data_IF_707651110245
#
_entry.id   IF_707651110245
#
_cell.length_a   1.000
_cell.length_b   1.000
_cell.length_c   1.000
_cell.angle_alpha   90.00
_cell.angle_beta   90.00
_cell.angle_gamma   90.00
#
_symmetry.space_group_name_H-M   'P 1'
#
loop_
_entity.id
_entity.type
_entity.pdbx_description
1 polymer ?
#
# COMPACT_ATOMS: atom_id res chain seq x y z
N UNK A 1 18.36 -49.17 -40.32
CA UNK A 1 20.09 -48.70 -40.57
C UNK A 1 19.38 -46.72 -40.27
N UNK A 2 19.87 -46.19 -39.45
CA UNK A 2 19.44 -45.49 -38.91
C UNK A 2 20.15 -44.23 -39.71
N UNK A 3 19.45 -42.84 -39.44
CA UNK A 3 20.00 -41.74 -39.54
C UNK A 3 18.97 -41.09 -39.10
N UNK A 4 19.56 -40.28 -38.04
CA UNK A 4 18.97 -39.06 -37.31
C UNK A 4 19.62 -37.96 -37.38
N UNK A 5 18.98 -36.95 -37.60
CA UNK A 5 19.85 -35.15 -37.44
C UNK A 5 18.37 -34.48 -37.45
N UNK A 6 18.15 -33.96 -36.35
CA UNK A 6 18.53 -32.99 -34.83
C UNK A 6 18.42 -31.91 -35.44
N UNK A 7 17.42 -31.04 -35.21
CA UNK A 7 17.09 -29.42 -35.45
C UNK A 7 16.79 -29.04 -33.74
N UNK A 8 17.58 -28.12 -33.36
CA UNK A 8 17.66 -27.27 -32.10
C UNK A 8 16.43 -26.09 -32.60
N UNK A 9 15.20 -26.44 -31.82
CA UNK A 9 14.24 -25.52 -31.81
C UNK A 9 14.58 -23.84 -30.98
N UNK A 10 14.71 -23.25 -31.71
CA UNK A 10 14.63 -21.88 -31.02
C UNK A 10 13.19 -21.43 -30.68
N UNK A 11 13.34 -20.79 -29.39
CA UNK A 11 12.60 -20.36 -28.44
C UNK A 11 12.45 -18.67 -29.07
N UNK A 12 11.48 -18.65 -29.72
CA UNK A 12 11.15 -17.42 -30.17
C UNK A 12 10.25 -16.54 -29.05
N UNK A 13 10.47 -15.56 -27.89
CA UNK A 13 9.55 -15.25 -26.90
C UNK A 13 9.08 -13.74 -27.84
N UNK A 14 7.69 -14.15 -27.90
CA UNK A 14 6.27 -12.89 -28.31
C UNK A 14 7.13 -11.72 -27.50
N UNK A 15 7.11 -10.66 -27.38
CA UNK A 15 7.35 -9.50 -26.93
C UNK A 15 5.55 -9.10 -27.63
N UNK A 16 5.00 -8.88 -26.16
CA UNK A 16 3.34 -7.88 -26.43
C UNK A 16 3.95 -6.43 -26.31
N UNK A 17 3.11 -5.93 -27.26
CA UNK A 17 3.70 -4.46 -27.87
C UNK A 17 1.73 -4.08 -27.25
N UNK A 18 2.65 -3.24 -26.42
CA UNK A 18 1.65 -1.99 -25.59
C UNK A 18 1.44 -0.96 -26.73
N UNK A 19 0.29 -0.64 -27.87
CA UNK A 19 -0.15 0.02 -28.50
C UNK A 19 -0.15 1.51 -27.80
N UNK A 20 -0.20 2.21 -27.83
CA UNK A 20 0.17 3.74 -27.56
C UNK A 20 -0.45 4.48 -28.90
N UNK A 21 -1.93 4.09 -28.73
CA UNK A 21 -2.65 5.29 -29.29
C UNK A 21 -3.07 6.93 -28.37
N UNK A 22 -1.89 7.63 -29.02
CA UNK A 22 -2.10 8.90 -28.90
C UNK A 22 -2.75 9.57 -30.26
N UNK A 23 -4.18 9.91 -29.60
CA UNK A 23 -5.10 10.62 -29.93
C UNK A 23 -5.48 11.95 -29.16
N UNK A 24 -5.23 13.19 -29.25
CA UNK A 24 -5.43 14.73 -28.85
C UNK A 24 -6.46 14.87 -28.32
N UNK A 25 -6.78 14.20 -26.60
CA UNK A 25 -7.68 14.68 -25.54
C UNK A 25 -6.81 15.88 -24.43
N UNK A 26 -7.39 17.21 -24.64
CA UNK A 26 -6.91 17.69 -23.51
C UNK A 26 -6.49 16.87 -21.82
N UNK A 27 -5.38 17.58 -21.60
CA UNK A 27 -5.11 16.68 -20.15
C UNK A 27 -6.53 16.87 -19.51
N UNK A 28 -7.51 16.15 -19.11
CA UNK A 28 -8.76 16.30 -17.77
C UNK A 28 -7.32 16.05 -16.55
N UNK A 29 -7.30 16.78 -15.48
CA UNK A 29 -6.38 16.24 -14.63
C UNK A 29 -7.51 15.27 -13.53
N UNK A 30 -7.20 14.20 -13.75
CA UNK A 30 -7.90 13.01 -12.88
C UNK A 30 -6.50 13.78 -11.13
N UNK A 31 -6.93 14.44 -10.54
CA UNK A 31 -6.57 14.45 -9.42
C UNK A 31 -7.32 13.43 -8.58
N UNK A 32 -6.68 12.52 -8.23
CA UNK A 32 -7.33 11.43 -7.32
C UNK A 32 -7.11 12.37 -5.63
N UNK A 33 -8.19 13.05 -5.72
CA UNK A 33 -8.52 14.08 -4.70
C UNK A 33 -8.73 13.13 -3.23
N UNK A 34 -8.23 11.87 -3.06
CA UNK A 34 -8.36 11.61 -1.60
C UNK A 34 -9.67 12.38 -0.73
N UNK A 35 -10.99 11.97 -0.84
CA UNK A 35 -11.68 12.74 -0.23
C UNK A 35 -11.06 13.47 1.08
N UNK A 36 -11.12 14.82 1.11
CA UNK A 36 -11.19 15.76 2.87
C UNK A 36 -12.20 14.81 3.42
N UNK A 37 -12.40 13.63 4.29
CA UNK A 37 -13.34 13.47 4.81
C UNK A 37 -12.63 13.67 6.65
N UNK A 38 -13.15 15.00 7.15
CA UNK A 38 -13.08 15.10 8.35
C UNK A 38 -14.76 15.24 8.00
N UNK A 39 -15.25 13.72 8.58
CA UNK A 39 -16.84 13.81 9.37
C UNK A 39 -16.56 14.75 9.84
N UNK A 40 -17.71 15.45 10.69
CA UNK A 40 -18.41 16.04 11.37
C UNK A 40 -17.72 15.25 12.89
N UNK A 41 -17.26 15.56 14.34
CA UNK A 41 -16.73 14.32 15.12
C UNK A 41 -18.49 13.77 15.75
N UNK A 42 -18.93 13.16 14.91
CA UNK A 42 -19.84 12.37 15.75
C UNK A 42 -19.30 11.62 16.86
N UNK A 43 -19.14 11.72 17.82
CA UNK A 43 -19.01 11.22 19.01
C UNK A 43 -19.76 10.09 18.71
N UNK A 44 -20.43 8.96 18.06
CA UNK A 44 -21.04 8.09 18.35
C UNK A 44 -19.89 6.92 19.25
N UNK A 45 -20.79 7.40 20.75
CA UNK A 45 -20.23 6.34 21.68
C UNK A 45 -19.72 4.86 21.01
N UNK A 46 -18.37 4.48 21.30
CA UNK A 46 -18.16 3.33 21.04
C UNK A 46 -19.40 1.98 21.86
N UNK A 47 -19.53 1.16 21.23
CA UNK A 47 -21.02 0.33 21.88
C UNK A 47 -20.38 -0.32 23.04
N UNK A 48 -21.00 -0.43 24.18
CA UNK A 48 -20.11 -1.34 25.11
C UNK A 48 -20.03 -2.63 24.22
N UNK A 49 -18.83 -3.59 25.03
CA UNK A 49 -18.73 -4.89 24.51
C UNK A 49 -20.25 -5.91 24.68
N UNK A 50 -20.34 -6.76 23.73
CA UNK A 50 -21.30 -7.57 23.63
C UNK A 50 -21.16 -8.36 24.91
N UNK A 51 -22.39 -8.77 25.66
CA UNK A 51 -22.69 -9.71 26.51
C UNK A 51 -22.24 -10.86 26.20
N UNK A 52 -20.99 -12.02 26.78
CA UNK A 52 -20.54 -13.17 26.61
C UNK A 52 -22.25 -13.90 26.30
N UNK A 53 -22.14 -14.98 25.06
CA UNK A 53 -22.92 -15.51 24.32
C UNK A 53 -24.18 -14.99 23.66
N UNK A 54 -24.18 -13.48 23.37
CA UNK A 54 -25.08 -13.14 23.24
C UNK A 54 -25.01 -12.56 21.35
N UNK A 55 -23.91 -13.01 20.73
CA UNK A 55 -23.35 -12.56 19.50
C UNK A 55 -22.30 -13.61 18.87
N UNK A 56 -22.22 -13.94 17.95
CA UNK A 56 -21.47 -14.88 17.15
C UNK A 56 -20.08 -14.00 16.84
N UNK A 57 -18.94 -14.26 17.11
CA UNK A 57 -17.54 -13.60 16.71
C UNK A 57 -17.68 -14.05 15.17
N UNK A 58 -16.84 -12.74 14.50
CA UNK A 58 -16.45 -13.06 13.07
C UNK A 58 -15.09 -13.19 13.26
N UNK A 59 -14.33 -14.04 12.91
CA UNK A 59 -12.80 -14.19 12.70
C UNK A 59 -12.36 -12.56 12.36
N UNK A 60 -13.20 -12.34 11.11
CA UNK A 60 -12.61 -10.82 10.56
C UNK A 60 -13.21 -9.39 11.48
N UNK A 61 -13.34 -9.79 12.49
CA UNK A 61 -13.27 -8.52 13.09
C UNK A 61 -14.35 -7.83 13.43
N UNK A 62 -15.81 -8.86 13.29
CA UNK A 62 -17.25 -8.55 13.56
C UNK A 62 -17.88 -9.29 14.60
N UNK A 63 -19.04 -8.90 15.43
CA UNK A 63 -20.45 -9.08 16.17
C UNK A 63 -21.16 -9.35 15.56
N UNK A 64 -22.25 -10.17 15.28
CA UNK A 64 -23.27 -10.48 14.88
C UNK A 64 -24.00 -11.18 15.73
N UNK A 65 -25.44 -10.68 15.50
CA UNK A 65 -26.73 -11.58 16.74
C UNK A 65 -27.61 -12.21 15.72
N UNK A 66 -26.95 -13.82 15.87
CA UNK A 66 -28.21 -14.61 15.35
C UNK A 66 -29.41 -14.50 15.80
N UNK A 67 -30.93 -14.83 14.64
CA UNK A 67 -31.78 -14.89 15.41
C UNK A 67 -32.11 -16.53 15.90
N UNK A 68 -32.74 -16.66 16.70
CA UNK A 68 -33.35 -18.31 17.41
C UNK A 68 -33.56 -18.95 15.87
N UNK A 69 -33.59 -20.54 16.12
CA UNK A 69 -32.88 -21.10 14.75
C UNK A 69 -32.20 -20.87 14.01
N UNK A 70 -31.53 -19.55 13.59
CA UNK A 70 -30.66 -19.62 12.44
C UNK A 70 -29.18 -20.37 13.16
N UNK A 71 -28.08 -20.09 11.89
CA UNK A 71 -27.01 -20.43 12.06
C UNK A 71 -25.98 -19.89 11.89
N UNK A 72 -24.98 -19.70 12.30
CA UNK A 72 -23.71 -18.82 11.68
C UNK A 72 -22.43 -19.79 11.34
N UNK A 73 -21.60 -20.11 10.11
CA UNK A 73 -20.69 -20.98 10.06
C UNK A 73 -19.55 -20.00 9.76
N UNK A 74 -18.83 -19.68 9.79
CA UNK A 74 -17.04 -19.22 9.40
C UNK A 74 -16.83 -19.85 8.10
N UNK A 75 -16.60 -19.19 6.89
CA UNK A 75 -16.16 -19.94 6.21
C UNK A 75 -15.40 -19.09 5.13
N UNK A 76 -13.81 -18.78 5.59
CA UNK A 76 -12.54 -18.45 4.64
C UNK A 76 -13.25 -19.31 3.71
N UNK A 77 -13.26 -18.90 2.82
CA UNK A 77 -13.46 -19.14 1.20
C UNK A 77 -13.48 -18.83 -0.36
N UNK A 78 -13.16 -18.55 -0.88
CA UNK A 78 -13.26 -18.00 -2.17
C UNK A 78 -14.77 -18.67 -2.78
N UNK A 79 -15.62 -17.55 -3.22
CA UNK A 79 -16.44 -17.21 -3.80
C UNK A 79 -16.74 -17.13 -5.40
N UNK A 80 -15.55 -16.28 -5.51
CA UNK A 80 -15.17 -16.55 -6.79
C UNK A 80 -13.36 -16.11 -6.90
N UNK A 81 -12.43 -16.13 -8.15
CA UNK A 81 -11.17 -15.78 -8.23
C UNK A 81 -10.88 -14.45 -7.10
N UNK A 82 -11.53 -13.73 -6.64
CA UNK A 82 -11.11 -12.31 -6.40
C UNK A 82 -11.80 -12.04 -4.73
N UNK A 83 -12.97 -12.63 -4.44
CA UNK A 83 -13.90 -12.35 -3.49
C UNK A 83 -13.52 -13.19 -2.26
N UNK A 84 -13.47 -13.39 -1.42
CA UNK A 84 -13.71 -14.02 -0.27
C UNK A 84 -14.44 -14.06 0.78
N UNK A 85 -15.18 -15.16 1.08
CA UNK A 85 -16.30 -15.00 1.99
C UNK A 85 -15.75 -14.73 3.20
N UNK A 86 -16.40 -14.53 4.64
CA UNK A 86 -15.98 -14.20 5.95
C UNK A 86 -16.65 -15.29 6.48
N UNK A 87 -18.22 -14.67 6.64
CA UNK A 87 -19.18 -15.98 7.26
C UNK A 87 -20.27 -16.01 6.47
N UNK A 88 -21.04 -17.06 6.67
CA UNK A 88 -22.54 -17.72 6.41
C UNK A 88 -23.74 -17.30 7.90
N UNK A 89 -24.78 -16.85 7.62
CA UNK A 89 -25.41 -17.13 8.05
C UNK A 89 -26.73 -17.79 7.63
N UNK A 90 -27.17 -18.84 7.87
CA UNK A 90 -28.71 -19.09 7.26
C UNK A 90 -29.99 -19.89 8.25
N UNK A 91 -31.45 -19.61 7.92
CA UNK A 91 -32.41 -19.80 8.39
C UNK A 91 -32.27 -21.39 8.76
N UNK A 92 -31.78 -22.28 7.62
CA UNK A 92 -31.78 -23.51 7.90
C UNK A 92 -30.78 -24.56 7.73
N UNK A 93 -29.92 -23.77 8.52
CA UNK A 93 -28.20 -24.14 8.27
C UNK A 93 -27.21 -22.90 7.97
N UNK A 94 -26.39 -23.37 7.85
CA UNK A 94 -25.43 -21.78 7.07
C UNK A 94 -23.87 -22.96 6.60
N UNK A 95 -24.53 -24.04 6.29
CA UNK A 95 -23.48 -25.61 4.87
C UNK A 95 -24.12 -24.93 3.63
N UNK A 96 -23.65 -24.22 2.99
CA UNK A 96 -23.87 -24.20 1.40
C UNK A 96 -23.07 -25.47 0.67
N UNK A 97 -24.32 -26.17 0.30
CA UNK A 97 -23.64 -27.03 -0.47
C UNK A 97 -22.79 -26.97 -1.99
N UNK A 98 -21.48 -27.56 -2.22
CA UNK A 98 -20.45 -26.95 -3.08
C UNK A 98 -20.92 -27.45 -4.50
N UNK A 99 -20.67 -26.50 -5.07
CA UNK A 99 -20.84 -27.21 -6.96
C UNK A 99 -19.56 -27.90 -7.10
N UNK A 100 -19.45 -28.87 -8.18
CA UNK A 100 -18.49 -29.13 -9.18
C UNK A 100 -17.52 -27.89 -9.45
N UNK A 101 -17.64 -26.99 -9.70
CA UNK A 101 -16.85 -25.63 -9.28
C UNK A 101 -15.79 -25.16 -7.70
N UNK A 102 -15.20 -25.86 -7.24
CA UNK A 102 -14.94 -25.62 -5.93
C UNK A 102 -14.91 -24.40 -5.17
N UNK A 103 -15.25 -23.16 -6.17
CA UNK A 103 -15.21 -21.60 -5.62
C UNK A 103 -16.95 -21.90 -5.48
N UNK A 104 -17.53 -22.65 -6.02
CA UNK A 104 -19.15 -21.92 -6.40
C UNK A 104 -19.78 -22.96 -5.11
N UNK A 105 -21.28 -22.32 -4.88
CA UNK A 105 -22.00 -23.23 -3.92
C UNK A 105 -23.34 -23.70 -5.10
N UNK A 106 -23.86 -24.93 -4.97
CA UNK A 106 -24.92 -25.81 -5.83
C UNK A 106 -26.05 -25.29 -4.95
N UNK A 107 -26.43 -24.17 -5.76
CA UNK A 107 -28.06 -23.54 -5.54
C UNK A 107 -29.06 -24.49 -5.74
N UNK A 108 -29.00 -25.58 -6.78
CA UNK A 108 -30.34 -26.25 -6.84
C UNK A 108 -30.11 -27.33 -5.69
N UNK A 109 -28.97 -27.48 -4.55
CA UNK A 109 -29.50 -28.89 -3.71
C UNK A 109 -30.04 -27.63 -2.56
N UNK A 110 -29.92 -26.14 -2.46
CA UNK A 110 -30.16 -25.55 -1.13
C UNK A 110 -32.00 -25.23 -1.43
N UNK A 111 -32.80 -25.43 -0.14
CA UNK A 111 -33.81 -25.50 -0.42
C UNK A 111 -33.99 -24.36 -0.66
N UNK A 112 -35.77 -23.97 -0.84
CA UNK A 112 -35.95 -22.49 -1.43
C UNK A 112 -36.83 -22.08 -0.41
N UNK A 113 -36.69 -22.38 1.03
CA UNK A 113 -37.16 -21.91 2.22
C UNK A 113 -36.89 -21.02 2.76
N UNK A 114 -35.12 -21.05 2.40
CA UNK A 114 -34.12 -20.36 3.08
C UNK A 114 -33.64 -19.80 2.56
N UNK A 115 -33.27 -18.46 3.87
CA UNK A 115 -32.54 -17.06 3.56
C UNK A 115 -30.72 -17.22 3.94
N UNK A 116 -29.91 -17.48 2.98
CA UNK A 116 -28.64 -17.12 3.69
C UNK A 116 -27.93 -15.47 3.68
N UNK A 117 -26.99 -15.18 4.53
CA UNK A 117 -26.04 -13.91 4.30
C UNK A 117 -24.93 -14.38 4.48
N UNK A 118 -24.49 -13.84 3.58
CA UNK A 118 -23.21 -13.50 3.60
C UNK A 118 -22.25 -12.60 3.43
N UNK A 119 -20.99 -12.23 4.43
CA UNK A 119 -20.15 -11.41 4.89
C UNK A 119 -19.33 -11.64 3.60
N UNK A 120 -18.70 -10.78 2.93
CA UNK A 120 -17.51 -10.76 1.59
C UNK A 120 -16.63 -9.86 1.21
N UNK A 121 -15.48 -10.37 1.45
CA UNK A 121 -14.23 -9.81 0.89
C UNK A 121 -13.75 -9.17 0.06
N UNK A 122 -13.30 -8.15 -0.82
CA UNK A 122 -12.84 -8.16 -1.98
C UNK A 122 -11.49 -8.05 -1.94
N UNK A 123 -10.67 -9.01 -2.73
CA UNK A 123 -9.28 -9.32 -2.37
C UNK A 123 -8.24 -8.70 -3.01
N UNK A 124 -8.76 -8.06 -4.25
CA UNK A 124 -8.54 -7.49 -5.37
C UNK A 124 -7.37 -6.15 -5.11
N UNK A 125 -6.12 -5.62 -5.47
CA UNK A 125 -5.87 -4.32 -5.40
C UNK A 125 -6.36 -3.76 -6.28
N UNK A 126 -7.20 -2.58 -6.37
CA UNK A 126 -7.85 -1.37 -7.85
C UNK A 126 -8.90 -1.41 -7.85
N UNK A 127 -10.04 -2.38 -6.49
CA UNK A 127 -11.47 -1.50 -6.08
C UNK A 127 -11.78 0.00 -5.99
N UNK A 128 -12.36 0.26 -6.65
CA UNK A 128 -12.41 1.73 -6.27
C UNK A 128 -12.89 2.08 -4.85
N UNK A 129 -12.36 3.11 -4.61
CA UNK A 129 -12.46 3.35 -2.63
C UNK A 129 -14.08 3.69 -2.33
N UNK A 130 -14.73 2.48 -1.80
CA UNK A 130 -16.07 3.35 -1.41
C UNK A 130 -15.47 4.49 -0.49
N UNK A 131 -16.43 5.86 -0.67
CA UNK A 131 -15.82 6.62 0.15
C UNK A 131 -16.43 6.94 1.22
N UNK A 132 -15.33 6.96 2.14
CA UNK A 132 -15.33 6.86 3.59
C UNK A 132 -15.84 6.08 4.43
N UNK A 133 -15.36 5.79 5.64
CA UNK A 133 -15.71 4.95 6.77
C UNK A 133 -17.20 4.51 6.75
N UNK A 134 -17.82 3.51 7.08
CA UNK A 134 -19.12 3.21 7.33
C UNK A 134 -19.41 3.50 8.92
N UNK A 135 -20.68 3.91 9.08
CA UNK A 135 -21.26 4.55 10.47
C UNK A 135 -21.97 3.23 10.86
N UNK A 136 -21.90 2.71 11.87
CA UNK A 136 -22.96 1.59 12.68
C UNK A 136 -23.98 1.94 13.24
N UNK A 137 -25.04 1.59 13.29
CA UNK A 137 -25.60 0.16 12.31
C UNK A 137 -25.70 0.52 11.34
N UNK A 138 -25.61 -0.76 10.76
CA UNK A 138 -25.64 -1.09 9.04
C UNK A 138 -27.76 -0.59 9.27
N UNK A 139 -27.91 -0.25 8.05
CA UNK A 139 -29.65 0.12 7.04
C UNK A 139 -29.61 -0.82 5.74
N UNK A 140 -30.25 -1.80 6.41
CA UNK A 140 -30.36 -2.56 5.24
C UNK A 140 -31.17 -1.92 3.63
N UNK A 141 -32.14 -1.09 4.08
CA UNK A 141 -32.84 0.03 3.49
C UNK A 141 -31.65 0.20 1.84
N UNK A 142 -30.97 0.84 2.22
CA UNK A 142 -29.81 0.66 1.57
C UNK A 142 -29.35 -0.49 0.37
N UNK A 143 -29.89 -1.33 0.69
CA UNK A 143 -29.41 -2.74 -0.09
C UNK A 143 -30.06 -2.86 -1.68
N UNK A 144 -29.60 -2.91 -2.73
CA UNK A 144 -29.57 -2.90 -3.88
C UNK A 144 -29.59 -4.31 -4.50
N UNK A 145 -30.94 -4.54 -5.18
CA UNK A 145 -31.01 -5.60 -6.57
C UNK A 145 -29.92 -6.69 -6.57
N UNK A 146 -29.37 -7.48 -6.73
CA UNK A 146 -28.46 -8.26 -7.18
C UNK A 146 -28.85 -9.25 -8.31
N UNK A 147 -30.07 -9.45 -8.52
CA UNK A 147 -30.48 -10.22 -9.38
C UNK A 147 -31.19 -11.66 -8.71
N UNK A 148 -31.07 -12.51 -9.83
CA UNK A 148 -31.30 -14.09 -9.28
C UNK A 148 -29.99 -14.78 -9.15
N UNK A 149 -29.85 -15.54 -8.01
CA UNK A 149 -29.13 -16.38 -8.19
C UNK A 149 -30.14 -17.87 -8.28
N UNK A 150 -30.35 -18.77 -9.68
CA UNK A 150 -31.63 -19.80 -9.34
C UNK A 150 -32.59 -19.78 -8.62
N UNK A 151 -33.02 -19.82 -7.53
CA UNK A 151 -34.50 -19.39 -7.02
C UNK A 151 -34.41 -18.82 -6.03
N UNK A 152 -33.72 -18.04 -6.24
CA UNK A 152 -32.82 -16.75 -4.92
C UNK A 152 -33.32 -15.44 -5.40
N UNK A 153 -33.76 -14.74 -4.86
CA UNK A 153 -33.33 -13.19 -4.89
C UNK A 153 -32.44 -12.84 -4.36
N UNK A 154 -31.28 -11.80 -5.01
CA UNK A 154 -29.99 -11.68 -4.40
C UNK A 154 -29.85 -10.10 -4.08
N UNK A 155 -29.74 -9.76 -3.02
CA UNK A 155 -29.74 -8.41 -2.68
C UNK A 155 -27.96 -7.84 -1.90
N UNK A 156 -27.87 -6.60 -1.82
CA UNK A 156 -26.13 -6.33 -1.77
C UNK A 156 -26.51 -5.19 -1.01
N UNK A 157 -25.85 -4.88 0.07
CA UNK A 157 -25.31 -4.06 0.89
C UNK A 157 -23.50 -3.56 1.10
N UNK A 158 -23.22 -3.03 0.54
CA UNK A 158 -21.97 -2.23 0.49
C UNK A 158 -21.56 -1.35 1.51
N UNK A 159 -20.44 -1.70 2.23
CA UNK A 159 -19.89 -0.94 3.31
C UNK A 159 -18.35 -1.06 3.32
N UNK A 160 -18.11 -0.20 4.20
CA UNK A 160 -16.42 -0.12 4.62
C UNK A 160 -16.26 -0.23 6.03
N UNK A 161 -14.96 -0.95 6.50
CA UNK A 161 -14.42 -0.89 7.53
C UNK A 161 -13.23 -1.20 7.92
N UNK A 162 -12.23 0.48 8.48
CA UNK A 162 -10.81 0.09 8.17
C UNK A 162 -10.22 -0.43 7.28
N UNK A 163 -10.70 0.73 5.98
CA UNK A 163 -9.85 1.15 4.56
C UNK A 163 -10.69 -0.70 3.73
N UNK A 164 -11.15 -1.58 4.47
CA UNK A 164 -11.57 -2.38 3.26
C UNK A 164 -12.89 -2.59 3.04
N UNK A 165 -13.07 -2.55 1.61
CA UNK A 165 -14.62 -2.54 1.01
C UNK A 165 -14.98 -4.09 1.42
N UNK A 166 -16.17 -4.25 1.67
CA UNK A 166 -16.73 -5.49 2.27
C UNK A 166 -18.33 -5.25 1.59
N UNK A 167 -19.00 -6.12 1.55
CA UNK A 167 -20.44 -6.32 0.95
C UNK A 167 -21.07 -7.67 1.86
N UNK A 168 -22.08 -7.45 2.20
CA UNK A 168 -23.21 -7.41 2.97
C UNK A 168 -24.51 -8.58 1.66
N UNK A 169 -24.38 -9.63 1.48
CA UNK A 169 -25.14 -10.25 0.42
C UNK A 169 -26.19 -11.28 0.95
N UNK A 170 -27.50 -11.06 0.63
CA UNK A 170 -28.65 -12.05 1.13
C UNK A 170 -29.17 -12.62 -0.37
N UNK A 171 -29.14 -13.58 0.02
CA UNK A 171 -30.29 -14.89 -0.89
C UNK A 171 -31.19 -15.56 -0.51
N UNK A 172 -32.48 -14.58 -1.08
CA UNK A 172 -33.92 -14.91 -0.37
C UNK A 172 -34.37 -15.96 -0.95
N UNK A 173 -34.58 -17.41 -0.52
CA UNK A 173 -35.49 -18.08 -1.36
C UNK A 173 -36.97 -17.81 -2.11
N UNK A 174 -37.30 -18.13 -2.69
CA UNK A 174 -38.56 -17.59 -3.59
C UNK A 174 -39.91 -18.08 -2.46
N UNK A 175 -39.47 -19.17 -1.46
CA UNK A 175 -40.68 -19.88 -0.64
C UNK A 175 -40.20 -19.72 0.91
N UNK A 176 -38.99 -18.54 0.96
CA UNK A 176 -38.84 -18.31 2.66
C UNK A 176 -39.91 -17.91 3.22
N UNK A 177 -40.18 -17.84 4.71
CA UNK A 177 -41.10 -17.45 5.11
C UNK A 177 -40.98 -15.89 5.09
N UNK A 178 -41.80 -15.37 5.42
CA UNK A 178 -42.10 -13.72 5.79
C UNK A 178 -41.74 -13.29 6.97
N UNK A 179 -41.37 -13.94 7.94
CA UNK A 179 -41.42 -14.30 9.48
C UNK A 179 -39.32 -14.26 8.88
N UNK A 180 -38.24 -15.19 8.51
CA UNK A 180 -37.34 -14.87 8.29
C UNK A 180 -36.88 -14.10 7.09
N UNK A 181 -37.89 -13.31 6.35
CA UNK A 181 -37.46 -11.80 5.77
C UNK A 181 -37.32 -10.83 6.30
N UNK A 182 -38.14 -10.26 7.60
CA UNK A 182 -38.56 -9.70 8.34
C UNK A 182 -37.06 -9.55 9.50
N UNK A 183 -36.64 -11.04 9.85
CA UNK A 183 -35.93 -10.85 10.47
C UNK A 183 -34.12 -10.07 10.09
N UNK A 184 -34.28 -9.84 8.47
CA UNK A 184 -33.09 -9.93 7.44
C UNK A 184 -32.45 -8.56 8.38
N UNK A 185 -33.14 -7.77 8.66
CA UNK A 185 -33.09 -6.34 8.92
C UNK A 185 -32.63 -6.15 10.10
N UNK A 186 -32.74 -6.88 11.44
CA UNK A 186 -32.19 -7.08 12.77
C UNK A 186 -31.22 -7.41 12.78
N UNK A 187 -30.78 -8.72 11.93
CA UNK A 187 -29.38 -9.23 11.58
C UNK A 187 -28.11 -8.19 11.11
N UNK A 188 -28.72 -7.56 9.76
CA UNK A 188 -27.83 -6.22 9.40
C UNK A 188 -27.53 -5.63 10.20
N UNK A 189 -28.77 -5.19 11.13
CA UNK A 189 -28.31 -4.22 12.02
C UNK A 189 -27.80 -4.08 13.33
N UNK A 190 -27.49 -5.47 13.51
CA UNK A 190 -26.96 -6.38 14.97
C UNK A 190 -25.27 -6.00 14.75
N UNK A 191 -24.79 -6.35 12.80
CA UNK A 191 -23.53 -6.55 12.43
C UNK A 191 -23.13 -5.24 13.25
N UNK A 192 -21.88 -5.45 14.26
CA UNK A 192 -20.57 -4.52 14.16
C UNK A 192 -19.65 -4.77 14.80
N UNK A 193 -18.60 -3.35 14.39
CA UNK A 193 -17.06 -3.90 14.49
C UNK A 193 -16.72 -4.35 15.94
N UNK A 194 -15.58 -5.35 16.15
CA UNK A 194 -14.81 -5.08 17.42
C UNK A 194 -14.50 -3.88 18.03
N UNK A 195 -14.59 -3.76 19.87
CA UNK A 195 -14.07 -2.44 20.08
C UNK A 195 -12.41 -2.56 19.66
N UNK A 196 -11.90 -1.52 19.53
CA UNK A 196 -10.35 -0.94 18.92
C UNK A 196 -10.21 -0.42 20.71
N UNK A 197 -9.25 -1.33 20.73
CA UNK A 197 -7.91 -1.17 21.83
C UNK A 197 -7.47 0.11 21.80
N UNK A 198 -7.85 0.84 23.07
CA UNK A 198 -6.96 2.07 23.27
C UNK A 198 -5.50 2.10 22.47
N UNK A 199 -4.87 1.39 22.81
CA UNK A 199 -3.41 1.10 22.25
C UNK A 199 -3.03 -0.25 21.86
N UNK A 200 -2.06 -0.33 20.87
CA UNK A 200 -1.75 -1.75 20.83
C UNK A 200 -2.55 -2.06 19.27
N UNK A 201 -1.86 -3.81 18.73
CA UNK A 201 -2.19 -4.02 17.75
C UNK A 201 -4.08 -4.43 17.64
N UNK A 202 -4.56 -4.19 16.56
CA UNK A 202 -6.01 -4.11 16.29
C UNK A 202 -6.17 -4.60 14.65
N UNK A 203 -5.84 -5.49 14.32
CA UNK A 203 -6.01 -6.27 13.29
C UNK A 203 -5.96 -6.11 12.08
N UNK A 204 -3.96 -6.29 11.93
CA UNK A 204 -3.28 -5.49 11.35
C UNK A 204 -2.88 -4.05 11.28
N UNK A 205 -3.74 -3.13 12.35
CA UNK A 205 -3.26 -1.92 12.37
C UNK A 205 -2.77 -1.79 13.71
N UNK A 206 -1.59 -0.92 13.85
CA UNK A 206 -1.32 -0.64 14.71
C UNK A 206 -2.15 1.06 15.34
N UNK A 207 -2.53 0.79 16.71
CA UNK A 207 -3.46 1.81 17.10
C UNK A 207 -2.14 2.55 18.37
N UNK A 208 -2.47 4.07 17.93
CA UNK A 208 -1.63 4.70 18.62
C UNK A 208 -1.51 5.68 19.65
N UNK A 209 -3.52 5.93 19.41
CA UNK A 209 -3.46 6.59 20.89
C UNK A 209 -4.96 7.22 20.12
N UNK A 210 -5.55 7.96 20.88
CA UNK A 210 -6.30 9.23 20.78
C UNK A 210 -5.70 10.31 20.08
N UNK A 211 -6.69 10.58 19.41
CA UNK A 211 -6.04 11.81 17.86
C UNK A 211 -6.24 12.85 18.60
N UNK A 212 -6.82 13.05 19.67
CA UNK A 212 -6.99 14.40 20.27
C UNK A 212 -5.68 14.99 21.33
N UNK A 213 -5.04 13.64 21.56
CA UNK A 213 -3.59 13.85 22.29
C UNK A 213 -2.73 14.20 21.33
N UNK A 214 -2.79 14.30 20.02
CA UNK A 214 -1.72 14.45 19.07
C UNK A 214 -1.84 15.92 18.34
N UNK A 215 -1.65 17.06 18.89
CA UNK A 215 -2.25 18.58 18.20
C UNK A 215 -1.66 18.64 16.50
N UNK A 216 -2.37 19.59 16.37
CA UNK A 216 -2.22 20.12 14.70
C UNK A 216 -0.33 20.94 14.74
N UNK A 217 0.28 19.81 13.89
CA UNK A 217 1.72 20.49 13.56
C UNK A 217 2.79 19.17 14.36
N UNK A 218 2.15 18.87 15.34
CA UNK A 218 2.58 17.78 15.89
C UNK A 218 3.49 16.24 15.71
N UNK A 219 4.55 16.46 15.57
CA UNK A 219 5.01 14.97 14.67
C UNK A 219 5.31 14.22 16.08
N UNK A 220 5.52 12.29 16.10
CA UNK A 220 5.72 11.52 17.17
C UNK A 220 6.05 10.65 16.52
N UNK A 221 7.14 9.43 16.78
CA UNK A 221 7.24 8.47 16.81
C UNK A 221 6.79 7.28 17.54
N UNK A 222 6.78 6.28 16.69
CA UNK A 222 5.94 4.78 17.20
C UNK A 222 6.64 3.63 16.97
N UNK A 223 6.70 3.01 17.86
CA UNK A 223 7.66 1.33 16.98
C UNK A 223 5.76 0.47 16.73
N UNK A 224 6.05 -0.08 15.31
CA UNK A 224 4.92 -1.24 14.50
C UNK A 224 4.68 -2.50 15.85
N UNK A 225 3.25 -2.76 15.73
CA UNK A 225 3.49 -4.06 16.75
C UNK A 225 2.58 -4.87 16.06
N UNK A 226 1.51 -4.22 14.54
CA UNK A 226 1.00 -4.96 14.23
C UNK A 226 1.37 -6.15 12.89
N UNK A 227 2.60 -6.04 13.21
CA UNK A 227 3.40 -6.88 12.05
C UNK A 227 4.79 -7.48 12.32
N UNK A 228 5.22 -8.87 12.73
CA UNK A 228 6.19 -9.04 12.72
C UNK A 228 7.36 -8.50 11.81
N UNK A 229 8.73 -7.70 12.08
CA UNK A 229 9.34 -6.89 11.46
C UNK A 229 8.95 -5.62 10.70
N UNK A 230 7.67 -5.16 11.23
CA UNK A 230 7.19 -4.13 10.36
C UNK A 230 8.35 -3.03 10.97
N UNK A 231 8.43 -1.67 10.54
CA UNK A 231 9.27 -0.85 10.63
C UNK A 231 8.59 0.19 11.73
N UNK A 232 9.64 0.86 12.17
CA UNK A 232 8.57 2.25 13.16
C UNK A 232 8.23 2.71 12.25
N UNK A 233 7.48 4.40 12.57
CA UNK A 233 7.01 5.31 12.01
C UNK A 233 6.59 6.35 12.83
N UNK A 234 7.27 7.48 11.94
CA UNK A 234 6.48 9.06 12.61
C UNK A 234 5.14 9.00 12.13
N UNK A 235 4.17 9.65 12.56
CA UNK A 235 2.89 9.72 12.65
C UNK A 235 3.22 11.67 12.54
N UNK A 236 2.64 11.88 11.84
CA UNK A 236 2.32 13.63 11.92
C UNK A 236 1.06 14.27 11.55
N UNK A 237 0.17 15.04 12.17
CA UNK A 237 -0.66 15.66 12.61
C UNK A 237 -0.95 17.08 11.74
N UNK A 238 -1.62 16.74 10.56
CA UNK A 238 -1.55 18.28 9.68
C UNK A 238 -3.14 18.62 10.20
N UNK A 239 -3.79 19.81 9.71
CA UNK A 239 -5.28 20.57 9.85
C UNK A 239 -5.96 19.15 9.35
N UNK A 240 -5.74 19.39 8.13
CA UNK A 240 -6.73 18.33 7.66
C UNK A 240 -6.16 16.45 7.07
N UNK A 241 -4.84 16.42 7.31
CA UNK A 241 -4.50 14.80 7.21
C UNK A 241 -3.78 14.04 8.13
N UNK A 242 -4.09 13.21 8.62
CA UNK A 242 -3.01 12.74 9.10
C UNK A 242 -2.09 11.47 8.24
N UNK A 243 -0.75 12.34 8.84
CA UNK A 243 0.60 11.14 8.06
C UNK A 243 0.92 10.48 9.13
N UNK A 244 1.39 8.75 8.09
CA UNK A 244 2.11 7.73 8.48
C UNK A 244 3.52 8.11 8.10
N UNK A 245 4.73 8.20 8.22
CA UNK A 245 5.69 8.14 7.41
C UNK A 245 6.60 6.60 7.81
N UNK A 246 7.15 5.58 7.45
CA UNK A 246 7.55 5.11 7.65
C UNK A 246 9.36 5.96 8.24
N UNK A 247 10.08 5.07 9.23
CA UNK A 247 11.46 5.43 10.27
C UNK A 247 12.63 5.55 9.23
N UNK A 248 12.80 5.25 8.13
CA UNK A 248 13.33 4.97 7.00
C UNK A 248 12.93 4.83 5.61
N UNK A 249 14.10 5.54 4.92
CA UNK A 249 13.76 6.35 3.30
C UNK A 249 13.92 5.11 2.15
N UNK A 250 13.04 4.67 1.54
CA UNK A 250 12.77 3.26 0.92
C UNK A 250 13.54 3.94 -0.33
N UNK A 251 15.06 3.03 -1.12
CA UNK A 251 15.30 3.07 -2.58
C UNK A 251 14.84 2.11 -2.65
N UNK A 252 13.72 2.08 -3.79
CA UNK A 252 13.10 1.98 -5.06
C UNK A 252 13.69 0.06 -5.09
N UNK A 253 12.39 -0.44 -5.77
CA UNK A 253 12.62 -2.13 -5.62
C UNK A 253 13.29 -3.45 -4.62
N UNK A 254 13.02 -2.85 -3.53
CA UNK A 254 13.01 -3.21 -2.00
C UNK A 254 14.37 -3.93 -2.50
N UNK A 255 15.15 -2.62 -2.46
CA UNK A 255 16.87 -3.08 -2.47
C UNK A 255 17.55 -2.36 -1.54
N UNK A 256 17.38 -1.69 -0.47
CA UNK A 256 18.24 -1.49 0.61
C UNK A 256 17.34 -0.88 2.15
N UNK A 257 17.98 -1.22 2.90
CA UNK A 257 18.00 -1.17 4.10
C UNK A 257 17.92 0.51 4.86
N UNK A 258 17.20 1.09 4.09
CA UNK A 258 17.61 2.60 4.06
C UNK A 258 18.25 3.32 5.10
N UNK A 259 19.15 4.50 5.07
CA UNK A 259 18.83 5.35 5.68
C UNK A 259 17.62 5.74 7.23
N UNK A 260 17.99 5.49 8.19
CA UNK A 260 16.98 5.92 8.96
C UNK A 260 16.40 7.44 9.37
N UNK A 261 15.58 7.37 9.12
CA UNK A 261 15.14 9.18 8.94
C UNK A 261 14.81 9.41 10.56
N UNK A 262 15.32 10.66 10.97
CA UNK A 262 14.93 11.70 11.81
C UNK A 262 14.48 12.74 11.80
N UNK A 263 13.28 13.01 12.44
CA UNK A 263 12.47 14.25 12.35
C UNK A 263 12.94 15.44 13.67
N UNK A 264 13.94 16.71 12.43
CA UNK A 264 14.42 17.43 13.58
C UNK A 264 13.23 18.92 13.38
N UNK A 265 12.90 19.07 14.87
CA UNK A 265 11.89 19.94 15.22
C UNK A 265 12.00 20.90 14.83
N UNK A 266 13.79 21.75 14.90
CA UNK A 266 14.51 23.21 15.06
C UNK A 266 13.55 23.39 13.37
N UNK A 267 14.45 22.57 12.57
CA UNK A 267 14.15 22.50 10.85
C UNK A 267 12.58 22.72 10.73
N UNK A 268 12.16 21.65 10.87
CA UNK A 268 10.72 21.17 11.13
C UNK A 268 10.94 20.09 9.60
N UNK A 269 11.92 19.22 9.86
CA UNK A 269 12.51 18.59 8.67
C UNK A 269 12.72 17.14 8.64
N UNK A 270 12.21 16.06 8.06
CA UNK A 270 13.01 14.64 8.05
C UNK A 270 13.94 14.76 7.14
N UNK A 271 15.38 13.81 8.50
CA UNK A 271 16.22 13.84 7.32
C UNK A 271 17.00 12.61 7.90
N UNK A 272 17.65 12.12 6.30
CA UNK A 272 18.50 10.80 6.15
C UNK A 272 20.02 11.31 6.73
N UNK A 273 20.48 11.51 7.66
CA UNK A 273 21.64 11.46 7.91
C UNK A 273 22.91 10.48 7.00
N UNK A 274 22.19 9.65 6.54
CA UNK A 274 23.64 9.24 5.46
C UNK A 274 23.43 9.90 4.13
N UNK A 275 22.45 10.14 3.47
CA UNK A 275 22.30 11.19 2.42
C UNK A 275 22.07 12.78 2.97
N UNK A 276 22.19 13.06 4.17
CA UNK A 276 21.41 14.39 4.23
C UNK A 276 20.12 14.99 3.31
N UNK A 277 19.20 13.70 2.84
CA UNK A 277 18.37 14.48 2.06
C UNK A 277 16.94 14.68 3.04
N UNK A 278 16.50 15.45 2.96
CA UNK A 278 15.18 16.42 3.81
C UNK A 278 14.12 15.95 3.19
N UNK A 279 13.07 15.98 3.80
CA UNK A 279 11.66 16.02 3.83
C UNK A 279 10.72 17.08 4.58
N UNK A 280 10.05 17.43 4.00
CA UNK A 280 8.96 18.57 4.64
C UNK A 280 8.15 17.50 5.60
N UNK A 281 7.11 17.96 6.68
CA UNK A 281 5.88 16.92 7.31
C UNK A 281 4.98 16.24 6.46
N UNK A 282 5.05 17.18 5.36
CA UNK A 282 4.27 16.47 4.17
C UNK A 282 5.07 15.59 3.22
N UNK A 283 5.73 14.94 3.75
CA UNK A 283 6.97 13.94 3.31
C UNK A 283 7.15 14.52 1.61
N UNK A 284 7.29 15.41 1.22
CA UNK A 284 7.86 16.37 0.25
C UNK A 284 9.54 16.29 0.46
N UNK A 285 9.75 15.83 -0.81
CA UNK A 285 11.50 15.94 -0.76
C UNK A 285 12.01 17.56 -1.04
N UNK A 286 12.86 18.16 -0.39
CA UNK A 286 13.29 19.50 -0.15
C UNK A 286 14.50 19.80 -0.66
N UNK A 287 15.57 18.67 -0.54
CA UNK A 287 16.70 18.40 -1.45
C UNK A 287 17.06 18.23 -3.31
N UNK A 288 16.88 18.95 -3.67
CA UNK A 288 17.29 19.12 -5.32
C UNK A 288 15.98 19.05 -6.08
N UNK A 289 15.62 20.49 -5.79
CA UNK A 289 14.38 21.20 -5.86
C UNK A 289 12.92 20.32 -7.01
N UNK A 290 12.26 21.09 -7.23
CA UNK A 290 10.54 20.31 -8.00
C UNK A 290 10.65 19.48 -8.62
N UNK A 291 11.63 19.12 -9.76
CA UNK A 291 11.68 18.16 -10.63
C UNK A 291 11.51 16.61 -9.61
N UNK A 292 11.16 16.52 -8.74
CA UNK A 292 11.13 15.14 -8.30
C UNK A 292 10.17 14.75 -7.29
N UNK A 293 9.29 15.27 -7.73
CA UNK A 293 7.82 14.27 -6.85
C UNK A 293 7.55 12.99 -6.69
N UNK A 294 8.63 12.00 -7.03
CA UNK A 294 8.48 11.04 -6.78
C UNK A 294 9.08 10.16 -5.53
N UNK A 295 9.95 10.84 -4.98
CA UNK A 295 11.01 10.20 -4.32
C UNK A 295 10.18 10.61 -2.68
N UNK A 296 9.61 10.99 -2.74
CA UNK A 296 8.28 11.19 -1.03
C UNK A 296 8.61 10.14 0.19
N UNK A 297 8.24 10.69 1.14
CA UNK A 297 8.47 9.44 2.28
C UNK A 297 7.54 8.47 2.14
N UNK A 298 8.30 7.35 2.32
CA UNK A 298 6.92 5.80 2.00
C UNK A 298 6.36 6.08 3.18
N UNK A 299 5.05 5.74 3.31
CA UNK A 299 3.87 5.81 4.15
C UNK A 299 3.43 4.32 4.39
N UNK A 300 2.62 4.33 5.81
CA UNK A 300 1.15 3.71 5.91
C UNK A 300 0.04 4.45 5.95
N UNK A 301 -1.17 3.49 5.41
CA UNK A 301 -2.50 4.44 5.71
C UNK A 301 -2.20 5.06 7.07
N UNK A 302 -3.06 6.01 7.74
CA UNK A 302 -3.02 5.73 8.55
C UNK A 302 -4.97 6.58 9.03
N UNK A 303 -5.70 6.34 9.43
CA UNK A 303 -7.04 6.99 9.94
C UNK A 303 -7.96 7.03 11.56
N UNK A 304 -8.41 7.92 11.51
CA UNK A 304 -8.94 8.19 12.84
C UNK A 304 -10.48 7.66 12.54
N UNK A 305 -10.47 6.85 13.42
CA UNK A 305 -11.83 5.73 14.07
C UNK A 305 -12.01 5.96 15.51
N UNK A 306 -13.20 6.47 16.00
CA UNK A 306 -13.74 6.42 16.65
C UNK A 306 -12.62 7.63 17.82
N UNK A 307 -12.54 8.30 17.37
CA UNK A 307 -11.47 9.33 18.38
C UNK A 307 -10.02 8.60 18.08
N UNK A 308 -9.70 7.33 17.81
CA UNK A 308 -8.37 6.44 17.87
C UNK A 308 -7.40 6.56 16.23
N UNK A 309 -6.12 6.84 16.68
CA UNK A 309 -5.31 6.82 15.17
C UNK A 309 -4.87 5.57 15.25
N UNK A 310 -5.13 5.21 13.91
CA UNK A 310 -4.59 3.82 13.31
C UNK A 310 -4.08 3.42 12.23
N UNK A 311 -2.92 3.10 12.41
CA UNK A 311 -1.99 3.39 11.19
C UNK A 311 -2.00 1.57 10.80
N UNK A 312 -1.83 1.51 9.66
CA UNK A 312 -1.50 0.06 9.02
C UNK A 312 -1.49 0.16 7.97
N UNK A 313 -1.78 -1.24 7.09
CA UNK A 313 -1.67 -1.63 5.69
C UNK A 313 -0.39 -1.62 5.21
N UNK A 314 0.05 -2.17 3.77
CA UNK A 314 1.01 -2.46 3.21
C UNK A 314 1.83 -0.81 2.93
N UNK A 315 3.35 -0.47 3.32
CA UNK A 315 3.84 0.00 3.68
C UNK A 315 3.59 0.30 1.72
N UNK A 316 3.24 1.77 1.33
CA UNK A 316 3.69 2.45 -0.69
C UNK A 316 4.75 2.49 -0.50
N UNK A 317 5.62 2.41 -1.79
CA UNK A 317 6.64 2.35 -2.31
C UNK A 317 6.76 3.79 -2.96
N UNK A 318 6.19 4.94 -2.43
CA UNK A 318 6.66 6.14 -3.27
C UNK A 318 5.69 7.16 -2.34
N UNK A 319 6.30 8.45 -2.45
CA UNK A 319 5.45 9.62 -1.50
C UNK A 319 4.33 9.66 -1.86
N UNK A 320 3.64 10.62 -0.65
CA UNK A 320 2.32 11.05 -0.80
C UNK A 320 2.07 12.41 -2.46
N UNK A 321 0.74 12.12 -2.82
CA UNK A 321 0.84 12.73 -4.24
C UNK A 321 0.85 14.37 -3.97
N UNK A 322 2.02 14.94 -4.21
CA UNK A 322 2.53 16.86 -4.02
C UNK A 322 1.76 17.09 -3.39
N UNK A 323 1.20 17.03 -1.86
CA UNK A 323 0.50 17.99 -1.05
C UNK A 323 1.42 19.18 -0.73
N UNK A 324 0.94 20.39 -0.43
CA UNK A 324 1.10 21.86 -0.27
C UNK A 324 1.34 21.67 1.47
N UNK A 325 2.71 21.98 1.74
CA UNK A 325 2.47 22.17 3.04
C UNK A 325 2.00 23.08 3.84
N UNK A 326 1.70 24.03 3.36
CA UNK A 326 1.29 25.44 3.86
C UNK A 326 -0.26 25.05 3.27
N UNK A 327 -1.36 24.30 3.05
CA UNK A 327 -2.67 23.32 3.18
C UNK A 327 -2.89 22.77 4.55
N UNK A 328 -1.49 22.39 4.91
CA UNK A 328 -1.78 21.88 5.98
C UNK A 328 -1.26 22.13 7.28
N UNK A 329 -0.07 23.35 7.55
CA UNK A 329 0.44 23.77 9.00
C UNK A 329 0.30 25.62 8.42
N UNK A 330 -0.34 26.00 9.61
CA UNK A 330 -0.02 27.64 9.10
C UNK A 330 1.37 28.30 9.31
N UNK A 331 2.43 27.26 9.32
CA UNK A 331 3.58 27.51 10.03
C UNK A 331 4.29 27.79 8.56
N UNK A 332 5.04 28.78 8.44
CA UNK A 332 5.86 28.97 6.90
C UNK A 332 6.86 27.36 6.45
N UNK A 333 6.33 27.08 5.56
CA UNK A 333 6.94 25.64 5.08
C UNK A 333 8.47 25.76 5.45
N UNK A 334 9.56 25.02 5.53
CA UNK A 334 10.57 24.60 5.71
C UNK A 334 11.66 25.51 3.84
N UNK A 335 12.37 25.82 4.40
CA UNK A 335 13.50 26.64 3.35
C UNK A 335 13.42 24.74 2.10
N UNK A 336 13.50 25.18 1.01
CA UNK A 336 14.33 24.38 0.00
C UNK A 336 15.85 24.74 -0.13
N UNK A 337 16.33 23.23 0.53
CA UNK A 337 18.01 23.99 0.32
C UNK A 337 18.22 23.66 -0.76
N UNK A 338 19.08 24.71 -1.65
CA UNK A 338 19.49 24.87 -2.54
C UNK A 338 20.51 24.17 -2.89
N UNK A 339 20.59 22.44 -3.65
CA UNK A 339 21.58 21.80 -3.57
C UNK A 339 22.42 22.46 -4.83
N UNK A 340 24.02 22.77 -4.47
CA UNK A 340 24.38 23.11 -5.38
C UNK A 340 24.89 21.97 -6.58
N UNK A 341 25.34 21.64 -7.67
CA UNK A 341 26.11 20.49 -8.16
C UNK A 341 27.05 19.53 -7.19
N UNK A 342 26.72 18.35 -7.19
CA UNK A 342 27.06 17.65 -5.95
C UNK A 342 28.65 17.19 -6.99
N UNK A 343 29.85 17.37 -6.43
CA UNK A 343 30.85 16.52 -6.96
C UNK A 343 31.48 15.15 -7.42
N UNK A 344 31.85 14.65 -7.81
CA UNK A 344 32.23 13.32 -7.97
C UNK A 344 32.55 12.48 -6.64
N UNK A 345 33.01 13.36 -5.91
CA UNK A 345 33.97 12.48 -4.51
C UNK A 345 32.92 12.30 -3.47
N UNK A 346 32.08 13.55 -3.47
CA UNK A 346 30.94 13.81 -2.66
C UNK A 346 29.45 12.67 -2.98
N UNK A 347 29.75 12.44 -3.93
CA UNK A 347 28.32 11.80 -4.34
C UNK A 347 29.27 10.48 -4.13
N UNK A 348 30.31 10.02 -4.07
CA UNK A 348 30.97 8.67 -4.19
C UNK A 348 30.99 8.37 -2.85
N UNK A 349 31.49 9.06 -1.72
CA UNK A 349 31.37 9.13 0.16
C UNK A 349 30.07 8.75 0.52
N UNK A 350 28.95 9.54 -0.09
CA UNK A 350 27.88 9.52 0.31
C UNK A 350 26.87 7.79 -0.24
N UNK A 351 27.43 7.25 -1.29
CA UNK A 351 26.74 5.73 -1.46
C UNK A 351 27.81 4.99 -1.17
N UNK A 352 29.02 5.24 -0.76
CA UNK A 352 29.42 4.48 0.01
C UNK A 352 29.04 3.71 1.19
N UNK A 353 28.65 5.25 2.25
CA UNK A 353 27.56 4.82 3.67
C UNK A 353 26.30 3.73 2.87
N UNK A 354 26.18 3.64 1.91
CA UNK A 354 24.48 3.21 1.69
C UNK A 354 24.84 2.00 1.30
N UNK A 355 26.21 1.73 1.14
CA UNK A 355 26.48 -0.17 0.78
C UNK A 355 27.41 -0.76 1.67
N UNK A 356 27.03 -1.97 2.15
CA UNK A 356 27.83 -2.22 3.07
C UNK A 356 28.96 -3.52 2.67
N UNK A 357 29.86 -2.86 1.16
CA UNK A 357 30.80 -3.56 0.01
C UNK A 357 31.98 -3.69 1.36
N UNK A 358 31.87 -4.68 2.17
CA UNK A 358 33.54 -5.15 3.09
C UNK A 358 34.15 -5.92 2.81
N UNK A 359 35.21 -5.81 1.46
CA UNK A 359 35.97 -4.78 1.01
C UNK A 359 34.87 -4.29 0.04
N UNK A 360 35.18 -3.25 -0.04
CA UNK A 360 34.75 -2.67 -1.90
C UNK A 360 36.17 -3.34 -2.45
N UNK A 361 36.23 -3.43 -3.29
CA UNK A 361 37.19 -4.20 -4.57
C UNK A 361 37.36 -2.51 -6.08
N UNK A 362 36.14 -2.30 -6.13
CA UNK A 362 36.22 -0.79 -6.75
C UNK A 362 35.06 -0.02 -6.90
N UNK A 363 35.06 0.99 -6.65
CA UNK A 363 33.93 2.17 -6.53
C UNK A 363 34.56 3.57 -8.25
N UNK A 364 33.71 3.82 -8.20
CA UNK A 364 34.05 5.08 -9.47
C UNK A 364 32.19 5.56 -10.00
N UNK A 365 32.44 7.09 -10.37
CA UNK A 365 30.91 7.91 -10.38
C UNK A 365 31.45 8.37 -11.75
N UNK A 366 30.49 8.53 -12.94
CA UNK A 366 30.52 9.26 -13.83
C UNK A 366 29.52 10.04 -13.94
N UNK A 367 29.39 11.43 -14.10
CA UNK A 367 28.35 12.33 -14.37
C UNK A 367 28.10 12.44 -16.47
N UNK A 368 26.71 11.72 -16.33
CA UNK A 368 26.43 11.56 -17.43
C UNK A 368 24.50 12.01 -17.74
N UNK A 369 24.41 12.57 -19.44
CA UNK A 369 22.85 12.56 -19.80
C UNK A 369 22.06 11.81 -19.78
N UNK A 370 20.84 11.75 -19.28
CA UNK A 370 19.73 10.85 -19.67
C UNK A 370 19.87 10.29 -20.59
N UNK A 371 20.57 10.69 -21.79
CA UNK A 371 20.03 10.19 -23.56
C UNK A 371 21.40 8.94 -23.08
N UNK A 372 22.74 9.82 -22.99
CA UNK A 372 23.92 8.92 -23.12
C UNK A 372 23.63 7.48 -21.91
N UNK A 373 22.99 7.61 -20.63
CA UNK A 373 22.55 6.23 -20.05
C UNK A 373 21.49 5.59 -20.90
N UNK A 374 20.11 6.16 -21.31
CA UNK A 374 19.15 5.36 -21.50
C UNK A 374 19.77 4.46 -22.92
N UNK A 375 20.35 5.16 -23.68
CA UNK A 375 21.38 4.84 -24.92
C UNK A 375 22.55 3.55 -24.69
N UNK A 376 22.84 3.94 -23.39
CA UNK A 376 24.06 2.86 -23.38
C UNK A 376 23.50 1.17 -23.19
N UNK A 377 22.34 1.06 -22.73
CA UNK A 377 21.40 -0.36 -22.45
C UNK A 377 21.63 -0.73 -21.10
N UNK A 378 22.53 -0.48 -20.33
CA UNK A 378 22.97 -0.86 -18.88
C UNK A 378 21.69 -0.73 -18.10
N UNK A 379 20.52 0.02 -18.01
CA UNK A 379 19.34 0.19 -17.15
C UNK A 379 18.01 -0.01 -18.26
N UNK A 380 17.91 -1.58 -19.01
CA UNK A 380 17.12 -1.23 -19.97
C UNK A 380 15.68 -0.58 -19.24
N UNK A 381 14.86 0.08 -19.83
CA UNK A 381 13.26 0.01 -19.42
C UNK A 381 13.38 1.46 -18.70
N UNK A 382 14.41 2.25 -18.14
CA UNK A 382 14.57 3.53 -17.42
C UNK A 382 14.35 4.45 -18.31
N UNK A 383 12.76 5.27 -17.96
CA UNK A 383 11.95 6.58 -18.48
C UNK A 383 12.66 7.82 -17.21
N UNK A 384 14.07 8.55 -17.88
CA UNK A 384 14.46 9.41 -16.71
C UNK A 384 13.95 10.86 -17.93
N UNK A 385 13.88 11.56 -16.66
CA UNK A 385 13.29 13.01 -17.23
C UNK A 385 14.56 13.93 -16.81
N UNK A 386 14.90 13.64 -15.96
CA UNK A 386 16.29 14.87 -15.75
C UNK A 386 17.75 14.55 -16.00
N UNK A 387 18.40 15.57 -16.11
CA UNK A 387 19.34 15.54 -16.95
C UNK A 387 20.31 16.98 -16.22
N UNK A 388 21.95 16.70 -15.50
CA UNK A 388 22.71 15.69 -15.74
C UNK A 388 22.62 14.80 -14.45
N UNK A 389 23.26 13.36 -14.50
CA UNK A 389 22.94 12.50 -13.44
C UNK A 389 23.79 11.74 -13.02
N UNK A 390 24.39 11.51 -12.12
CA UNK A 390 25.54 10.65 -11.32
C UNK A 390 25.34 9.06 -11.64
N UNK A 391 26.55 8.24 -12.30
CA UNK A 391 26.01 7.26 -12.52
C UNK A 391 27.12 6.18 -11.45
N UNK A 392 26.84 6.08 -10.30
CA UNK A 392 27.81 5.24 -9.26
C UNK A 392 28.48 3.76 -9.28
N UNK A 393 28.73 3.33 -9.55
CA UNK A 393 29.16 1.78 -9.26
C UNK A 393 30.30 1.20 -8.10
N UNK A 394 29.52 0.52 -7.54
CA UNK A 394 30.60 -0.50 -6.57
C UNK A 394 30.92 -1.72 -6.64
N UNK A 395 31.81 -2.29 -6.53
CA UNK A 395 31.93 -3.82 -6.42
C UNK A 395 32.47 -4.55 -5.48
N UNK A 396 32.69 -5.93 -5.12
CA UNK A 396 32.69 -6.36 -3.82
C UNK A 396 31.46 -7.48 -3.39
N UNK A 397 31.24 -7.77 -2.15
CA UNK A 397 30.34 -8.46 -2.08
C UNK A 397 29.30 -7.37 -1.86
N UNK A 398 28.45 -7.18 -2.48
CA UNK A 398 27.31 -6.01 -2.06
C UNK A 398 26.61 -6.97 -1.76
N UNK A 399 26.42 -6.19 -0.17
CA UNK A 399 24.99 -6.93 0.41
C UNK A 399 24.63 -5.60 0.26
N UNK A 400 22.94 -5.77 -0.33
CA UNK A 400 21.83 -4.70 -0.54
C UNK A 400 21.01 -5.32 0.62
N UNK A 401 20.68 -4.83 1.75
CA UNK A 401 20.05 -5.46 2.85
C UNK A 401 18.32 -5.01 2.20
N UNK A 402 18.05 -6.04 1.76
CA UNK A 402 16.25 -5.82 1.45
C UNK A 402 15.41 -6.60 1.15
N UNK A 403 14.95 -6.96 2.19
CA UNK A 403 13.69 -7.80 2.52
C UNK A 403 14.27 -9.82 2.43
N UNK A 404 15.34 -9.64 2.17
CA UNK A 404 16.26 -10.80 1.68
C UNK A 404 17.66 -10.43 1.71
N UNK A 405 18.95 -11.04 1.91
CA UNK A 405 20.01 -10.51 1.03
C UNK A 405 20.35 -10.62 -0.07
N UNK A 406 20.11 -9.29 -1.07
CA UNK A 406 20.64 -9.67 -2.41
C UNK A 406 22.03 -9.49 -2.41
N UNK A 407 22.63 -10.81 -2.58
CA UNK A 407 24.27 -10.44 -2.65
C UNK A 407 24.66 -10.51 -4.58
N UNK A 408 25.56 -9.78 -4.39
CA UNK A 408 26.33 -9.55 -5.98
C UNK A 408 27.58 -9.15 -5.91
N UNK A 409 28.28 -8.78 -7.21
CA UNK A 409 29.77 -8.89 -7.26
C UNK A 409 29.87 -7.05 -7.47
N UNK A 410 28.35 -6.68 -7.70
CA UNK A 410 28.69 -5.35 -7.88
C UNK A 410 27.63 -4.50 -7.98
N UNK A 411 26.81 -3.41 -7.80
CA UNK A 411 25.98 -2.78 -7.60
C UNK A 411 26.19 -1.41 -8.81
N UNK A 412 24.96 -0.31 -9.06
CA UNK A 412 24.76 0.60 -9.56
C UNK A 412 23.82 1.46 -9.12
N UNK A 413 24.06 2.74 -8.97
CA UNK A 413 23.08 3.82 -8.63
C UNK A 413 23.14 4.59 -9.55
N UNK A 414 21.77 5.08 -9.90
CA UNK A 414 21.67 6.46 -10.96
C UNK A 414 21.25 7.54 -9.47
N UNK A 415 21.98 8.79 -9.61
CA UNK A 415 21.33 9.72 -8.66
C UNK A 415 21.47 10.98 -9.23
N UNK A 416 20.72 12.10 -9.11
CA UNK A 416 20.49 13.33 -9.54
C UNK A 416 21.38 14.14 -9.31
N UNK A 417 21.83 14.64 -10.40
CA UNK A 417 23.81 15.54 -10.54
C UNK A 417 23.20 17.05 -9.52
N UNK A 418 21.93 17.22 -9.20
CA UNK A 418 21.92 17.97 -8.42
C UNK A 418 21.80 18.08 -6.77
N UNK A 419 21.01 16.86 -6.75
CA UNK A 419 20.42 17.05 -5.39
C UNK A 419 21.03 15.52 -5.09
N UNK A 420 22.03 14.62 -5.64
CA UNK A 420 22.52 13.50 -5.32
C UNK A 420 21.62 12.42 -4.86
N UNK A 421 20.64 12.93 -4.96
CA UNK A 421 19.46 12.23 -4.80
C UNK A 421 19.39 10.35 -5.49
N UNK A 422 19.01 9.57 -4.51
CA UNK A 422 18.84 8.36 -5.71
C UNK A 422 17.48 7.87 -6.73
N UNK A 423 18.14 7.83 -7.90
CA UNK A 423 16.83 7.73 -8.77
C UNK A 423 16.44 6.34 -9.20
N UNK A 424 17.58 5.45 -9.11
CA UNK A 424 17.32 4.05 -8.57
C UNK A 424 18.24 3.58 -8.91
N UNK A 425 18.46 1.71 -8.27
CA UNK A 425 19.66 1.21 -8.54
C UNK A 425 19.39 -0.09 -9.28
N UNK A 426 20.70 -0.61 -9.64
CA UNK A 426 20.75 -2.30 -10.61
C UNK A 426 21.90 -3.01 -9.64
N UNK A 427 21.40 -4.31 -9.63
CA UNK A 427 22.31 -5.03 -9.07
C UNK A 427 21.51 -6.59 -9.78
N UNK A 428 22.09 -8.11 -9.29
CA UNK A 428 23.72 -8.03 -8.78
C UNK A 428 23.85 -8.98 -10.17
N UNK A 429 25.22 -8.97 -11.14
CA UNK A 429 25.60 -9.53 -12.17
C UNK A 429 26.39 -10.33 -11.62
N UNK A 430 26.97 -11.38 -12.43
CA UNK A 430 27.72 -12.28 -11.76
C UNK A 430 29.05 -12.17 -12.35
N UNK A 431 29.36 -10.95 -12.86
CA UNK A 431 30.45 -10.96 -13.82
C UNK A 431 31.21 -9.46 -12.19
N UNK A 432 32.54 -9.81 -11.96
CA UNK A 432 33.24 -8.11 -11.06
C UNK A 432 32.93 -6.95 -11.25
N UNK A 433 32.08 -6.50 -12.35
CA UNK A 433 32.07 -4.82 -12.73
C UNK A 433 31.20 -5.13 -13.33
N UNK A 434 30.12 -3.75 -12.99
CA UNK A 434 29.09 -3.30 -13.89
C UNK A 434 29.28 -3.31 -15.29
N UNK A 435 28.52 -3.94 -16.63
CA UNK A 435 28.63 -4.35 -17.98
C UNK A 435 28.48 -3.24 -18.08
N UNK A 436 29.17 -2.55 -19.38
CA UNK A 436 28.78 -1.25 -20.08
C UNK A 436 29.38 0.37 -19.37
N UNK A 437 29.56 0.28 -17.71
CA UNK A 437 29.83 1.14 -17.33
C UNK A 437 31.27 2.43 -17.23
N UNK A 438 31.66 1.62 -18.01
CA UNK A 438 33.68 1.92 -18.43
C UNK A 438 33.31 2.31 -19.68
N UNK A 439 32.24 2.26 -20.54
CA UNK A 439 32.20 2.95 -21.89
C UNK A 439 31.10 4.07 -21.57
N UNK A 440 30.67 4.58 -20.59
CA UNK A 440 29.85 5.50 -20.47
C UNK A 440 30.62 7.34 -20.45
N UNK A 441 30.22 7.92 -21.37
CA UNK A 441 30.56 9.43 -21.15
C UNK A 441 31.19 9.80 -19.71
N UNK A 442 31.58 10.92 -19.14
CA UNK A 442 31.79 11.17 -18.08
C UNK A 442 32.03 13.17 -18.40
N UNK A 443 30.85 13.68 -18.31
CA UNK A 443 30.61 15.19 -18.49
C UNK A 443 31.22 15.75 -17.67
N UNK A 444 32.10 15.33 -16.13
CA UNK A 444 32.16 15.77 -15.18
C UNK A 444 34.46 16.12 -15.93
N UNK A 445 34.50 16.92 -16.38
CA UNK A 445 35.82 17.44 -16.39
C UNK A 445 36.20 18.09 -15.21
N UNK A 446 37.56 16.90 -15.19
CA UNK A 446 38.24 17.85 -14.31
C UNK A 446 37.90 18.77 -13.26
N UNK A 447 38.06 18.12 -11.99
CA UNK A 447 39.28 18.64 -10.97
C UNK A 447 39.32 17.05 -9.81
#
# INVERSE_FOLDING_TARGET
MSRWRGAIGTVVWLAFAIGVSFLAGKPVPSAVTQPSTQPASSTATAAPPPRPGEYHSIGAGFYLQVPPGWTAAEGPGLVDGRTMRLVVVGSRGADMPRSANPLGADWSRIPTDSIYLELQYFGFPGSPPVDGETVFPLDWSNARAGGMQGDFNVSRLAFQHLLQPLTLVAYVGKDAPAADIAEIRAVVSSLRPEPIPAQGAYRGWTVVGRADALPIGAVSHFESIAFPNADGFFVVRGAKTLFAYVDHAYVMFGATRPCAIKYESASRTFVCDATDDRWSRVGKLLTGGDGWAVFGLAWHPAIVKDGLILVGGRTTGGGFPQRDEAAEFNDPAPAVVPSGPIDRRAILDRYTKLTSTTPTTRSAAKLVTADALIGSGIMPGLALTTSPLWVIAFSGDVRISSGGESLGRWTLFVADARSGGIITASCCGAGDWPPGFDALPDEARGN
#
